data_IF_464525043620
#
_entry.id   IF_464525043620
#
_cell.length_a   1.000
_cell.length_b   1.000
_cell.length_c   1.000
_cell.angle_alpha   90.00
_cell.angle_beta   90.00
_cell.angle_gamma   90.00
#
_symmetry.space_group_name_H-M   'P 1'
#
loop_
_entity.id
_entity.type
_entity.pdbx_description
1 polymer ?
#
# COMPACT_ATOMS: atom_id res chain seq x y z
N UNK A 1 -0.17 13.68 31.06
CA UNK A 1 -0.85 12.32 30.16
C UNK A 1 -1.94 13.02 29.46
N UNK A 2 -1.66 12.79 28.06
CA UNK A 2 -2.13 12.90 27.16
C UNK A 2 -3.05 11.62 26.78
N UNK A 3 -4.18 11.38 26.53
CA UNK A 3 -5.56 10.25 26.62
C UNK A 3 -4.90 9.51 25.44
N UNK A 4 -5.48 8.29 25.22
CA UNK A 4 -5.45 7.49 24.47
C UNK A 4 -6.02 7.62 23.52
N UNK A 5 -5.25 7.26 21.76
CA UNK A 5 -6.20 8.30 21.16
C UNK A 5 -7.13 6.73 20.30
N UNK A 6 -8.29 6.95 20.99
CA UNK A 6 -9.92 6.06 20.12
C UNK A 6 -9.65 6.85 18.96
N UNK A 7 -10.23 6.30 18.19
CA UNK A 7 -10.67 6.85 16.77
C UNK A 7 -11.87 6.55 16.58
N UNK A 8 -13.01 7.17 17.30
CA UNK A 8 -14.34 6.86 16.99
C UNK A 8 -15.08 7.31 15.57
N UNK A 9 -15.17 6.34 14.83
CA UNK A 9 -15.96 7.05 13.45
C UNK A 9 -17.06 7.11 13.46
N UNK A 10 -17.77 7.85 13.05
CA UNK A 10 -19.36 8.02 12.92
C UNK A 10 -19.82 6.99 11.97
N UNK A 11 -20.85 6.42 12.00
CA UNK A 11 -21.53 5.90 11.06
C UNK A 11 -22.99 5.92 11.30
N UNK A 12 -24.02 5.88 10.05
CA UNK A 12 -25.24 6.23 10.16
C UNK A 12 -26.48 4.90 11.07
N UNK A 13 -25.44 4.22 11.29
CA UNK A 13 -26.32 3.14 12.07
C UNK A 13 -26.10 2.89 13.61
N UNK A 14 -25.41 4.10 14.04
CA UNK A 14 -25.03 4.09 15.54
C UNK A 14 -23.38 3.77 15.88
N UNK A 15 -22.81 3.47 16.88
CA UNK A 15 -21.78 3.61 17.60
C UNK A 15 -21.47 2.24 17.31
N UNK A 16 -20.42 1.86 16.55
CA UNK A 16 -19.87 0.33 17.12
C UNK A 16 -18.51 0.25 18.11
N UNK A 17 -18.96 -0.04 19.08
CA UNK A 17 -17.73 -0.08 20.08
C UNK A 17 -16.75 -1.45 19.47
N UNK A 18 -15.73 -1.07 18.13
CA UNK A 18 -15.14 -2.11 17.61
C UNK A 18 -14.05 -2.59 18.74
N UNK A 19 -14.36 -3.13 19.67
CA UNK A 19 -13.35 -4.05 20.62
C UNK A 19 -12.07 -4.25 19.36
N UNK A 20 -11.09 -3.55 19.22
CA UNK A 20 -10.01 -3.75 18.82
C UNK A 20 -9.34 -5.47 18.94
N UNK A 21 -10.27 -6.80 17.95
CA UNK A 21 -9.83 -7.85 17.73
C UNK A 21 -9.00 -8.64 16.54
N UNK A 22 -8.58 -7.32 15.79
CA UNK A 22 -7.62 -7.02 15.07
C UNK A 22 -5.80 -7.42 16.06
N UNK A 23 -5.75 -8.36 15.28
CA UNK A 23 -4.31 -8.41 15.94
C UNK A 23 -3.14 -7.72 15.81
N UNK A 24 -2.17 -7.67 16.50
CA UNK A 24 -1.41 -6.47 16.52
C UNK A 24 -0.80 -7.11 14.89
N UNK A 25 -0.42 -5.72 14.44
CA UNK A 25 0.25 -5.66 12.78
C UNK A 25 1.27 -4.75 12.73
N UNK A 26 2.12 -4.84 12.03
CA UNK A 26 2.99 -3.78 12.36
C UNK A 26 3.44 -3.47 10.48
N UNK A 27 3.95 -2.37 10.82
CA UNK A 27 3.83 -1.60 9.06
C UNK A 27 5.32 -1.08 8.88
N UNK A 28 5.81 -1.29 7.44
CA UNK A 28 6.87 -0.67 6.72
C UNK A 28 6.75 0.32 5.56
N UNK A 29 7.04 1.28 5.42
CA UNK A 29 7.41 1.64 4.02
C UNK A 29 8.52 1.44 3.24
N UNK A 30 8.34 0.78 2.08
CA UNK A 30 9.53 0.55 1.07
C UNK A 30 8.95 1.61 -0.39
N UNK A 31 10.47 1.94 -0.75
CA UNK A 31 10.65 2.39 -1.80
C UNK A 31 10.81 1.60 -2.96
N UNK A 32 10.12 1.53 -3.86
CA UNK A 32 9.86 1.14 -5.31
C UNK A 32 9.89 1.80 -6.51
N UNK A 33 10.34 0.73 -7.42
CA UNK A 33 10.48 1.92 -8.90
C UNK A 33 9.95 0.59 -9.73
N UNK A 34 9.29 0.83 -10.96
CA UNK A 34 8.88 0.17 -11.65
C UNK A 34 7.73 1.18 -12.54
N UNK A 35 8.01 0.63 -14.33
CA UNK A 35 7.37 0.99 -14.92
C UNK A 35 5.81 0.79 -15.25
N UNK A 36 4.87 0.85 -15.71
CA UNK A 36 3.65 1.05 -15.33
C UNK A 36 2.87 -0.43 -16.02
N UNK A 37 1.78 -1.21 -15.48
CA UNK A 37 1.58 -2.03 -16.53
C UNK A 37 1.43 -3.85 -15.99
N UNK A 38 2.43 -4.54 -16.95
CA UNK A 38 2.81 -6.04 -16.03
C UNK A 38 3.61 -5.88 -14.57
N UNK A 39 4.50 -4.88 -14.50
CA UNK A 39 5.27 -5.12 -13.54
C UNK A 39 4.61 -4.69 -12.01
N UNK A 40 3.71 -3.70 -12.60
CA UNK A 40 2.61 -3.12 -11.37
C UNK A 40 1.96 -4.05 -10.65
N UNK A 41 1.43 -5.17 -11.63
CA UNK A 41 0.61 -6.23 -10.62
C UNK A 41 1.29 -6.74 -10.24
N UNK A 42 2.22 -7.59 -11.20
CA UNK A 42 3.25 -8.61 -10.33
C UNK A 42 3.45 -8.08 -8.97
N UNK A 43 4.06 -6.78 -8.59
CA UNK A 43 4.52 -6.17 -7.31
C UNK A 43 3.61 -6.48 -6.12
N UNK A 44 1.99 -5.85 -7.15
CA UNK A 44 0.68 -6.02 -5.45
C UNK A 44 0.38 -7.43 -5.41
N UNK A 45 0.72 -7.99 -6.52
CA UNK A 45 0.44 -9.52 -6.04
C UNK A 45 1.59 -10.11 -4.94
N UNK A 46 2.92 -9.94 -5.70
CA UNK A 46 4.08 -10.22 -4.74
C UNK A 46 3.53 -10.31 -3.07
N UNK A 47 3.19 -9.11 -2.89
CA UNK A 47 3.04 -8.17 -1.23
C UNK A 47 1.72 -8.72 -1.10
N UNK A 48 0.87 -9.27 -1.60
CA UNK A 48 -0.89 -10.46 -1.11
C UNK A 48 0.20 -11.34 -0.89
N UNK A 49 0.65 -12.20 -1.57
CA UNK A 49 0.79 -13.82 -2.08
C UNK A 49 1.95 -13.92 -0.51
N UNK A 50 2.64 -13.21 -0.27
CA UNK A 50 3.10 -13.38 1.02
C UNK A 50 2.63 -12.84 2.06
N UNK A 51 1.71 -12.19 2.37
CA UNK A 51 0.34 -12.10 3.39
C UNK A 51 0.58 -10.53 4.03
N UNK A 52 1.00 -9.65 3.17
CA UNK A 52 1.39 -8.00 3.16
C UNK A 52 -0.70 -7.76 2.63
N UNK A 53 -0.61 -6.42 3.64
CA UNK A 53 -1.49 -5.83 2.83
C UNK A 53 -1.13 -4.17 3.10
N UNK A 54 -1.55 -4.10 1.74
CA UNK A 54 -1.06 -2.37 0.77
C UNK A 54 -2.13 -0.96 1.16
N UNK A 55 -1.28 -0.38 2.24
CA UNK A 55 -2.00 0.43 2.50
C UNK A 55 -2.51 1.82 1.58
N UNK A 56 -1.33 2.31 1.16
CA UNK A 56 -1.34 3.61 0.85
C UNK A 56 0.02 3.40 -0.74
N UNK A 57 0.16 4.52 -1.55
CA UNK A 57 0.99 4.89 -1.93
C UNK A 57 1.30 6.25 -2.11
N UNK A 58 2.49 6.74 -2.04
CA UNK A 58 3.33 7.94 -2.30
C UNK A 58 4.18 8.15 -3.02
N UNK A 59 3.98 9.92 -3.68
CA UNK A 59 5.03 9.99 -4.52
C UNK A 59 6.01 11.27 -4.05
N UNK A 60 6.81 11.86 -4.40
CA UNK A 60 7.44 13.26 -4.12
C UNK A 60 7.20 14.12 -5.31
N UNK A 61 6.40 15.21 -5.23
CA UNK A 61 6.12 16.36 -6.11
C UNK A 61 6.42 17.28 -6.43
N UNK A 62 7.80 17.91 -7.02
CA UNK A 62 8.58 19.37 -6.74
C UNK A 62 7.63 20.65 -6.49
N UNK A 63 6.30 20.66 -6.89
CA UNK A 63 5.82 21.84 -6.73
C UNK A 63 4.89 21.48 -4.91
N UNK A 64 4.00 20.47 -4.96
CA UNK A 64 3.13 19.90 -4.08
C UNK A 64 3.94 19.24 -3.06
N UNK A 65 4.64 18.51 -2.72
CA UNK A 65 5.27 17.95 -2.17
C UNK A 65 5.34 16.21 -2.08
N UNK A 66 4.79 15.63 -1.01
CA UNK A 66 3.72 14.05 -0.65
C UNK A 66 2.93 14.61 -1.33
N UNK A 67 2.18 14.14 -2.31
CA UNK A 67 1.16 13.09 -2.93
C UNK A 67 0.85 11.89 -2.30
N UNK A 68 -0.14 11.16 -1.83
CA UNK A 68 -0.95 10.08 -1.35
C UNK A 68 -1.93 9.87 -2.12
N UNK A 69 -2.17 8.62 -2.34
CA UNK A 69 -3.20 7.72 -2.61
C UNK A 69 -3.55 6.73 -1.59
N UNK A 70 -4.56 6.56 -0.67
CA UNK A 70 -5.34 5.37 -0.42
C UNK A 70 -5.52 4.23 -1.49
N UNK A 71 -5.13 2.99 -1.25
CA UNK A 71 -5.05 1.84 -2.17
C UNK A 71 -5.95 0.24 -1.45
N UNK A 72 -5.98 0.47 0.52
CA UNK A 72 -6.32 -0.73 1.00
C UNK A 72 -6.58 -2.01 0.23
N UNK A 73 -5.59 -2.79 -0.64
CA UNK A 73 -5.42 -3.49 -1.11
C UNK A 73 -4.84 -4.65 -0.02
N UNK A 74 -5.97 -5.65 0.07
CA UNK A 74 -5.81 -6.92 0.58
C UNK A 74 -5.69 -8.18 0.36
N UNK A 75 -6.69 -8.44 -1.09
CA UNK A 75 -6.56 -9.73 -1.66
C UNK A 75 -6.45 -9.69 -3.17
N UNK A 76 -6.45 -10.55 -3.95
CA UNK A 76 -6.53 -10.85 -5.09
C UNK A 76 -7.85 -10.26 -6.03
N UNK A 77 -9.23 -9.87 -5.42
CA UNK A 77 -9.77 -9.07 -6.07
C UNK A 77 -9.78 -7.22 -6.01
N UNK A 78 -9.43 -7.16 -4.72
CA UNK A 78 -8.65 -5.93 -4.66
C UNK A 78 -7.82 -5.24 -5.50
N UNK A 79 -7.09 -6.34 -5.98
CA UNK A 79 -5.73 -5.85 -7.24
C UNK A 79 -6.70 -6.00 -8.90
N UNK A 80 -7.38 -6.74 -8.64
CA UNK A 80 -8.30 -6.78 -10.33
C UNK A 80 -9.48 -5.43 -10.13
N UNK A 81 -9.89 -5.38 -9.08
CA UNK A 81 -10.46 -4.21 -8.99
C UNK A 81 -9.99 -2.86 -9.39
N UNK A 82 -9.01 -2.88 -8.37
CA UNK A 82 -7.71 -1.47 -9.04
C UNK A 82 -7.08 -1.56 -10.35
N UNK A 83 -6.69 -2.84 -10.71
CA UNK A 83 -5.99 -2.20 -12.14
C UNK A 83 -7.13 -2.06 -13.34
N UNK A 84 -8.45 -2.73 -12.98
CA UNK A 84 -9.62 -2.51 -13.80
C UNK A 84 -9.79 -1.03 -13.72
N UNK A 85 -9.97 -0.22 -12.08
CA UNK A 85 -10.25 1.09 -12.45
C UNK A 85 -9.18 2.18 -13.00
N UNK A 86 -8.16 1.80 -13.05
CA UNK A 86 -6.91 2.50 -13.52
C UNK A 86 -7.09 2.41 -14.48
N UNK A 87 -7.40 1.11 -15.62
CA UNK A 87 -7.60 0.84 -17.13
C UNK A 87 -8.70 1.68 -17.43
N UNK A 88 -9.89 1.79 -16.70
CA UNK A 88 -11.09 2.45 -17.29
C UNK A 88 -10.73 3.66 -17.28
N UNK A 89 -10.28 4.55 -16.33
CA UNK A 89 -10.16 5.99 -16.09
C UNK A 89 -9.19 6.27 -16.81
N UNK A 90 -9.09 7.39 -17.31
CA UNK A 90 -7.73 8.18 -18.26
C UNK A 90 -6.53 8.84 -17.49
N UNK A 91 -7.26 8.08 -16.28
CA UNK A 91 -6.17 8.20 -14.91
C UNK A 91 -4.56 7.76 -14.83
N UNK A 92 -3.75 8.58 -14.52
CA UNK A 92 -2.29 8.56 -14.87
C UNK A 92 -2.04 7.87 -13.36
N UNK A 93 -1.18 6.62 -13.12
CA UNK A 93 -0.80 6.69 -11.76
C UNK A 93 0.64 7.49 -11.18
N UNK A 94 0.27 7.86 -9.95
CA UNK A 94 0.71 8.52 -9.10
C UNK A 94 2.49 8.75 -9.58
N UNK A 95 2.97 7.12 -9.85
CA UNK A 95 3.97 6.75 -9.64
C UNK A 95 5.11 7.74 -11.44
N UNK A 96 3.65 7.96 -11.88
CA UNK A 96 4.25 8.95 -13.45
C UNK A 96 4.73 9.96 -13.04
N UNK A 97 4.41 10.37 -12.13
CA UNK A 97 5.06 11.91 -11.87
C UNK A 97 6.50 11.98 -11.05
N UNK A 98 7.09 10.34 -11.28
CA UNK A 98 8.44 10.30 -10.69
C UNK A 98 9.29 9.38 -11.31
N UNK A 99 9.18 9.40 -12.16
CA UNK A 99 9.79 8.43 -12.94
C UNK A 99 9.58 6.80 -12.83
N UNK A 100 8.15 6.35 -12.31
CA UNK A 100 8.12 4.82 -11.76
C UNK A 100 8.36 5.26 -10.36
N UNK A 101 9.10 6.04 -9.42
CA UNK A 101 9.54 5.91 -7.86
C UNK A 101 8.49 6.20 -7.11
N UNK A 102 8.28 5.65 -5.95
CA UNK A 102 6.90 5.72 -5.30
C UNK A 102 7.52 4.73 -3.93
N UNK A 103 6.74 5.09 -2.18
CA UNK A 103 6.71 4.72 -1.77
C UNK A 103 5.66 3.76 -1.56
N UNK A 104 5.53 2.47 -0.83
CA UNK A 104 4.50 1.82 -0.73
C UNK A 104 4.12 1.88 1.43
N UNK A 105 3.65 2.08 2.11
CA UNK A 105 3.18 1.51 3.36
C UNK A 105 2.33 0.36 3.28
N UNK A 106 3.40 -1.23 3.87
CA UNK A 106 2.87 -1.95 3.67
C UNK A 106 2.17 -2.80 4.88
N UNK A 107 1.17 -3.35 5.54
CA UNK A 107 0.81 -3.67 6.82
C UNK A 107 1.07 -5.51 6.53
N UNK A 108 1.72 -6.17 7.76
CA UNK A 108 1.77 -7.61 7.64
C UNK A 108 1.24 -8.02 9.71
N UNK A 109 1.43 -9.21 9.52
CA UNK A 109 1.41 -9.81 11.09
C UNK A 109 2.18 -10.07 11.50
N UNK A 110 3.44 -9.42 11.18
CA UNK A 110 4.69 -9.52 11.84
C UNK A 110 5.90 -8.96 11.28
N UNK A 111 6.92 -8.69 11.73
CA UNK A 111 8.63 -8.24 10.96
C UNK A 111 8.75 -8.79 9.66
N UNK A 112 8.67 -10.37 10.09
CA UNK A 112 9.43 -11.69 9.59
C UNK A 112 8.89 -11.27 8.38
N UNK A 113 7.39 -11.59 7.93
CA UNK A 113 6.43 -11.42 6.75
C UNK A 113 6.75 -10.09 5.99
N UNK A 114 7.35 -8.98 6.27
CA UNK A 114 7.89 -7.72 5.65
C UNK A 114 9.03 -8.03 5.39
N UNK A 115 10.12 -8.70 5.94
CA UNK A 115 11.45 -8.70 5.76
C UNK A 115 11.50 -9.89 4.33
N UNK A 116 10.34 -10.85 4.43
CA UNK A 116 10.44 -11.75 3.18
C UNK A 116 9.29 -10.96 1.76
N UNK A 117 8.30 -10.38 2.28
CA UNK A 117 8.12 -9.09 1.10
C UNK A 117 9.37 -8.25 0.87
N UNK A 118 10.09 -7.43 1.48
CA UNK A 118 11.36 -6.78 0.78
C UNK A 118 12.22 -7.74 0.32
N UNK A 119 11.96 -9.41 0.61
CA UNK A 119 13.61 -9.82 -0.07
C UNK A 119 12.94 -10.63 -1.80
N UNK A 120 11.66 -10.17 -1.68
CA UNK A 120 11.03 -10.98 -2.88
C UNK A 120 10.81 -10.44 -3.79
N UNK A 121 10.18 -8.91 -3.34
CA UNK A 121 10.60 -7.73 -4.32
C UNK A 121 11.55 -6.94 -4.84
N UNK A 122 13.06 -7.38 -4.03
CA UNK A 122 14.38 -7.07 -3.93
C UNK A 122 14.60 -8.27 -5.07
N UNK A 123 14.43 -9.79 -4.82
CA UNK A 123 14.72 -10.47 -5.97
C UNK A 123 13.95 -9.93 -7.61
N UNK A 124 13.00 -9.19 -7.29
CA UNK A 124 12.03 -9.18 -8.05
C UNK A 124 12.61 -7.96 -9.10
N UNK A 125 13.76 -7.38 -8.64
CA UNK A 125 14.17 -5.80 -8.92
C UNK A 125 13.00 -4.91 -8.93
N UNK A 126 12.15 -5.17 -8.13
CA UNK A 126 10.85 -4.19 -7.87
C UNK A 126 11.28 -3.05 -6.85
N UNK A 127 12.45 -3.32 -5.89
CA UNK A 127 13.18 -2.42 -5.17
C UNK A 127 14.17 -0.93 -5.53
N UNK A 128 13.84 0.07 -5.28
CA UNK A 128 14.76 1.08 -5.72
C UNK A 128 16.36 0.75 -4.64
N UNK A 129 17.31 0.61 -5.44
CA UNK A 129 17.96 0.46 -4.56
C UNK A 129 19.60 1.58 -4.50
N UNK A 130 19.87 2.03 -3.52
CA UNK A 130 21.05 2.88 -3.62
C UNK A 130 22.11 2.95 -4.91
#
# INVERSE_FOLDING_TARGET
MRAAGEEIIATSQGYLYEKNLRLPTVRISIACQHDDGPALRDELNTIIEYGGRIIDVKVEHPIYGELSGNLLISNQEDINNFIKNYQSNDASLLSVLTEGVHLHTIEAVNEQVLEKIKTELGNKGYLLTD
#
